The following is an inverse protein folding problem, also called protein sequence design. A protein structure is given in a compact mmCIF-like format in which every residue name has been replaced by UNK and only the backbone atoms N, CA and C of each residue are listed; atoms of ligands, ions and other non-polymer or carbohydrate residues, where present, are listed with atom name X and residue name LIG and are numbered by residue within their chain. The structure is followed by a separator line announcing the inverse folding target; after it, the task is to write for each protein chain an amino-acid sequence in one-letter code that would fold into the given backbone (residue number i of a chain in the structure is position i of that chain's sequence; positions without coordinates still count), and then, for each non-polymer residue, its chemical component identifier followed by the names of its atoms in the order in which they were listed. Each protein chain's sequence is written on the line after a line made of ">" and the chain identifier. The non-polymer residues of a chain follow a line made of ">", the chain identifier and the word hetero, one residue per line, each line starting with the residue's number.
data_IF_966758427709
#
_entry.id   IF_966758427709
#
_cell.length_a   1.000
_cell.length_b   1.000
_cell.length_c   1.000
_cell.angle_alpha   90.00
_cell.angle_beta   90.00
_cell.angle_gamma   90.00
#
_symmetry.space_group_name_H-M   'P 1'
#
loop_
_entity.id
_entity.type
_entity.pdbx_description
1 polymer ?
#
# COMPACT_ATOMS: atom_id res chain seq x y z
N UNK A 1 7.04 9.07 -7.88
CA UNK A 1 7.73 7.94 -8.27
C UNK A 1 6.81 7.40 -9.07
N UNK A 2 7.35 6.74 -10.13
CA UNK A 2 6.37 5.81 -11.31
C UNK A 2 6.28 4.75 -10.97
N UNK A 3 5.21 3.97 -11.00
CA UNK A 3 4.66 3.34 -10.79
C UNK A 3 5.20 1.60 -11.43
N UNK A 4 6.39 1.87 -11.12
CA UNK A 4 6.65 0.53 -12.32
C UNK A 4 7.57 -0.61 -12.40
N UNK A 5 8.33 -0.71 -10.98
CA UNK A 5 8.82 -1.72 -10.04
C UNK A 5 8.59 -1.87 -8.71
N UNK A 6 7.69 -1.93 -8.47
CA UNK A 6 7.49 -2.71 -6.81
C UNK A 6 8.06 -3.79 -6.10
N UNK A 7 8.99 -4.40 -6.04
CA UNK A 7 9.17 -5.59 -5.66
C UNK A 7 8.27 -7.20 -5.55
N UNK A 8 8.03 -7.88 -5.97
CA UNK A 8 7.30 -9.38 -5.93
C UNK A 8 7.39 -9.54 -4.27
N UNK A 9 7.91 -9.75 -3.49
CA UNK A 9 7.99 -9.68 -2.13
C UNK A 9 7.06 -8.47 -1.41
N UNK A 10 7.39 -7.63 -1.95
CA UNK A 10 5.97 -6.47 -1.54
C UNK A 10 4.91 -6.70 -1.92
N UNK A 11 4.54 -6.99 -3.43
CA UNK A 11 3.26 -7.29 -3.74
C UNK A 11 2.65 -8.29 -3.00
N UNK A 12 3.29 -9.31 -2.52
CA UNK A 12 2.73 -10.76 -1.88
C UNK A 12 1.94 -10.18 -0.60
N UNK A 13 2.45 -8.88 0.06
CA UNK A 13 2.31 -8.39 1.56
C UNK A 13 0.79 -8.04 1.67
N UNK A 14 0.16 -8.60 2.33
CA UNK A 14 -1.41 -7.68 2.86
C UNK A 14 -1.22 -6.23 3.83
N UNK A 15 -2.05 -5.58 3.27
CA UNK A 15 -2.07 -4.18 4.09
C UNK A 15 -1.67 -4.01 5.65
N UNK A 16 -1.68 -5.10 6.19
CA UNK A 16 -1.59 -5.31 7.80
C UNK A 16 0.28 -5.44 8.01
N UNK A 17 0.71 -6.39 6.68
CA UNK A 17 2.36 -6.50 6.88
C UNK A 17 3.05 -5.49 6.49
N UNK A 18 2.30 -5.04 5.36
CA UNK A 18 3.01 -3.31 4.75
C UNK A 18 3.31 -2.42 6.11
N UNK A 19 2.17 -2.14 6.63
CA UNK A 19 1.92 -1.30 7.63
C UNK A 19 2.64 -2.22 9.10
N UNK A 20 3.00 -3.45 9.26
CA UNK A 20 4.19 -3.61 10.46
C UNK A 20 6.00 -3.60 9.76
N UNK A 21 6.33 -3.71 8.78
CA UNK A 21 7.23 -3.44 8.16
C UNK A 21 7.63 -1.46 8.03
N UNK A 22 6.46 -1.25 8.11
CA UNK A 22 6.96 0.23 7.79
C UNK A 22 7.38 0.64 9.53
N UNK A 23 6.53 0.51 10.58
CA UNK A 23 6.86 0.91 11.50
C UNK A 23 8.25 0.31 12.28
N UNK A 24 8.48 -1.02 11.99
CA UNK A 24 10.16 -1.59 12.32
C UNK A 24 10.97 -0.30 11.69
N UNK A 25 10.84 0.06 10.26
CA UNK A 25 11.57 0.74 9.20
C UNK A 25 11.82 2.13 9.85
N UNK A 26 10.40 2.79 10.54
CA UNK A 26 10.37 4.21 10.77
C UNK A 26 11.31 4.01 12.64
N UNK A 27 11.07 2.81 13.03
CA UNK A 27 11.65 2.85 14.57
C UNK A 27 13.18 2.76 14.52
N UNK A 28 13.92 1.81 13.40
CA UNK A 28 15.17 2.50 12.48
C UNK A 28 15.55 3.97 12.05
N UNK A 29 14.64 4.24 11.40
CA UNK A 29 14.96 5.73 10.77
C UNK A 29 15.21 6.80 12.14
N UNK A 30 14.54 6.72 12.86
CA UNK A 30 14.19 7.49 14.46
C UNK A 30 15.37 7.58 15.09
N UNK A 31 16.20 6.56 15.17
CA UNK A 31 17.13 6.03 15.79
C UNK A 31 18.39 6.84 15.80
N UNK A 32 18.85 7.50 16.62
CA UNK A 32 19.92 8.56 16.65
C UNK A 32 21.36 7.47 16.47
N UNK A 33 21.81 6.16 16.66
CA UNK A 33 22.94 5.67 15.92
C UNK A 33 22.48 4.89 14.52
N UNK A 34 22.06 5.32 13.70
CA UNK A 34 21.68 4.61 12.36
C UNK A 34 22.53 5.34 11.38
N UNK A 35 23.24 4.93 10.82
CA UNK A 35 23.92 5.88 9.78
C UNK A 35 23.12 5.96 8.32
N UNK A 36 24.16 7.21 7.88
CA UNK A 36 23.17 7.64 6.89
C UNK A 36 22.90 6.83 5.89
N UNK A 37 24.03 6.31 5.06
CA UNK A 37 24.34 5.09 3.77
C UNK A 37 23.05 3.77 4.36
N UNK A 38 22.88 3.11 5.38
CA UNK A 38 21.91 2.26 5.82
C UNK A 38 20.25 3.00 5.73
N UNK A 39 19.94 4.22 5.93
CA UNK A 39 19.10 4.80 6.10
C UNK A 39 18.40 4.87 4.61
N UNK A 40 18.95 5.53 3.53
CA UNK A 40 18.62 5.36 2.28
C UNK A 40 17.64 4.34 1.79
N UNK A 41 18.50 2.79 1.95
CA UNK A 41 17.86 1.53 1.10
C UNK A 41 16.25 1.72 2.65
N UNK A 42 16.71 1.60 3.84
CA UNK A 42 15.37 1.69 4.14
C UNK A 42 14.14 2.57 3.76
N UNK A 43 14.30 3.95 3.79
CA UNK A 43 13.61 4.38 3.49
C UNK A 43 12.96 4.48 1.48
N UNK A 44 14.03 4.06 0.96
CA UNK A 44 13.28 3.72 -0.22
C UNK A 44 12.17 2.24 -0.11
N UNK A 45 12.47 1.16 1.20
CA UNK A 45 11.63 0.54 1.12
C UNK A 45 10.45 0.72 1.35
N UNK A 46 10.50 2.17 2.36
CA UNK A 46 9.06 2.63 3.25
C UNK A 46 8.05 3.23 1.95
N UNK A 47 8.85 3.99 1.38
CA UNK A 47 8.13 4.24 0.16
C UNK A 47 7.71 3.33 -0.86
N UNK A 48 8.26 2.33 -0.88
CA UNK A 48 7.56 1.12 -1.76
C UNK A 48 6.66 0.52 -0.88
N UNK A 49 6.68 -0.21 0.26
CA UNK A 49 5.33 -0.73 0.98
C UNK A 49 4.62 0.89 0.82
N UNK A 50 4.40 2.04 1.10
CA UNK A 50 3.20 3.00 1.12
C UNK A 50 2.53 3.33 -0.11
N UNK A 51 3.10 2.99 -0.94
CA UNK A 51 2.71 3.08 -2.60
C UNK A 51 2.42 1.60 -2.87
N UNK A 52 2.66 0.79 -2.14
CA UNK A 52 1.25 -0.82 -2.28
C UNK A 52 0.70 -0.42 -1.71
N UNK A 53 0.31 0.02 -0.50
CA UNK A 53 -1.31 0.26 0.37
C UNK A 53 -1.92 1.26 0.09
N UNK A 54 -1.54 1.79 -0.85
CA UNK A 54 -2.17 3.52 -1.33
C UNK A 54 -3.02 2.68 -2.58
N UNK A 55 -1.92 1.60 -3.41
CA UNK A 55 -2.52 1.09 -4.86
C UNK A 55 -3.66 -0.33 -3.89
N UNK A 56 -3.66 -0.50 -2.90
CA UNK A 56 -4.52 -1.76 -2.20
C UNK A 56 -5.73 -0.66 -2.24
N UNK A 57 -6.04 0.16 -1.45
CA UNK A 57 -6.91 0.83 -1.18
C UNK A 57 -7.45 1.28 -2.32
N UNK A 58 -6.57 1.94 -3.18
CA UNK A 58 -7.93 2.43 -4.68
C UNK A 58 -8.15 1.55 -5.26
N UNK A 59 -7.75 0.15 -5.00
CA UNK A 59 -8.32 -1.33 -5.65
C UNK A 59 -9.83 -1.42 -4.94
N UNK A 60 -8.95 -1.37 -3.45
CA UNK A 60 -10.84 -1.52 -2.84
C UNK A 60 -12.09 -0.58 -3.03
N UNK A 61 -11.45 0.63 -3.18
CA UNK A 61 -12.26 1.78 -3.53
C UNK A 61 -12.88 1.65 -4.62
N UNK A 62 -12.54 0.91 -5.88
CA UNK A 62 -12.96 0.77 -6.77
C UNK A 62 -13.73 -0.32 -7.17
N UNK A 63 -13.45 -1.54 -6.33
CA UNK A 63 -14.48 -2.43 -5.96
C UNK A 63 -15.96 -2.02 -4.97
N UNK A 64 -15.76 -1.30 -4.28
CA UNK A 64 -17.06 -1.05 -3.60
C UNK A 64 -17.81 0.04 -4.71
N UNK A 65 -17.26 0.90 -5.44
CA UNK A 65 -17.91 1.76 -6.49
C UNK A 65 -18.52 0.72 -7.54
N UNK A 66 -17.64 -0.03 -7.81
CA UNK A 66 -18.47 -0.83 -8.87
C UNK A 66 -20.01 -1.64 -8.18
N UNK A 67 -19.39 -2.10 -7.08
CA UNK A 67 -20.82 -3.12 -6.40
C UNK A 67 -22.04 -2.30 -6.45
N UNK A 68 -21.88 -1.08 -5.63
CA UNK A 68 -22.94 -0.46 -5.74
C UNK A 68 -23.35 0.50 -6.54
N UNK A 69 -22.40 0.18 -7.79
CA UNK A 69 -22.95 0.90 -9.02
C UNK A 69 -24.36 -0.52 -9.47
N UNK A 70 -23.18 -1.91 -9.69
CA UNK A 70 -24.11 -2.84 -10.06
C UNK A 70 -25.62 -3.16 -9.18
N UNK A 71 -25.40 -2.65 -8.11
CA UNK A 71 -26.71 -2.74 -7.25
C UNK A 71 -27.56 -1.65 -7.53
N UNK A 72 -27.61 -0.70 -7.59
CA UNK A 72 -28.17 0.43 -8.55
C UNK A 72 -29.02 -0.22 -9.72
N UNK A 73 -28.29 -1.00 -10.56
CA UNK A 73 -28.91 -1.19 -11.90
C UNK A 73 -29.51 -2.66 -11.75
N UNK A 74 -29.52 -3.50 -10.70
CA UNK A 74 -30.08 -4.28 -10.47
C UNK A 74 -31.64 -4.35 -9.81
N UNK A 75 -32.13 -2.75 -9.25
CA UNK A 75 -33.46 -2.00 -8.56
C UNK A 75 -33.91 -1.62 -9.75
N UNK A 76 -33.10 -0.73 -10.55
CA UNK A 76 -33.87 -0.20 -11.88
C UNK A 76 -34.54 -0.94 -12.46
N UNK A 77 -33.75 -2.33 -12.95
CA UNK A 77 -34.55 -3.31 -13.70
C UNK A 77 -35.73 -4.06 -13.14
N UNK A 78 -36.14 -3.82 -11.67
CA UNK A 78 -36.93 -4.54 -10.66
C UNK A 78 -38.59 -3.46 -11.05
N UNK A 79 -38.30 -2.76 -11.27
CA UNK A 79 -39.53 -2.02 -11.42
C UNK A 79 -40.41 -1.83 -12.79
#
# INVERSE_FOLDING_TARGET
>A
MKSKNIPADIRAKSIKEAQNEIKVIIAKLENSETNLENSIEQYERMMQLNYHIHEQFKKKAKEIKQSSLDNKEKNSLKV
#
